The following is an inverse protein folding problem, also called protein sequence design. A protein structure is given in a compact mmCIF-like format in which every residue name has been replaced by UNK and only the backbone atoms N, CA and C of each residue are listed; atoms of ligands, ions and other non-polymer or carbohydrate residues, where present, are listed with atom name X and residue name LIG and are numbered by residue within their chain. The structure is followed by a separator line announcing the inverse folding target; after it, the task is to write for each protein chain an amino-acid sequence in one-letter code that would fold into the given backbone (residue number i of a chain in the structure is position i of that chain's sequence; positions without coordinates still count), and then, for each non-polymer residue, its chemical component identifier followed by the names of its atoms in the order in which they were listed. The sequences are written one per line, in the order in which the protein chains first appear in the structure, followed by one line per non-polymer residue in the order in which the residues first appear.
data_IF_848148010141
#
_entry.id   IF_848148010141
#
_cell.length_a   1.000
_cell.length_b   1.000
_cell.length_c   1.000
_cell.angle_alpha   90.00
_cell.angle_beta   90.00
_cell.angle_gamma   90.00
#
_symmetry.space_group_name_H-M   'P 1'
#
loop_
_entity.id
_entity.type
_entity.pdbx_description
1 polymer ?
#
# COMPACT_ATOMS: atom_id res chain seq x y z
N UNK A 1 5.06 -11.58 -6.68
CA UNK A 1 4.03 -11.43 -5.59
C UNK A 1 3.31 -10.15 -5.38
N UNK A 2 3.70 -9.14 -6.60
CA UNK A 2 2.96 -7.92 -7.13
C UNK A 2 1.11 -8.32 -7.29
N UNK A 3 0.99 -9.70 -7.85
CA UNK A 3 -0.73 -9.68 -8.01
C UNK A 3 -1.25 -9.00 -6.79
N UNK A 4 -0.84 -9.97 -5.46
CA UNK A 4 -1.43 -9.53 -4.50
C UNK A 4 -1.43 -8.38 -3.33
N UNK A 5 -0.81 -7.79 -3.90
CA UNK A 5 0.11 -6.07 -3.42
C UNK A 5 -0.76 -5.45 -4.01
N UNK A 6 -1.07 -5.35 -5.51
CA UNK A 6 -2.22 -4.74 -6.07
C UNK A 6 -3.64 -4.64 -5.39
N UNK A 7 -3.85 -6.51 -5.09
CA UNK A 7 -5.00 -6.70 -4.64
C UNK A 7 -5.48 -5.99 -3.31
N UNK A 8 -4.51 -5.57 -2.70
CA UNK A 8 -4.84 -5.26 -1.33
C UNK A 8 -4.67 -3.27 -1.38
N UNK A 9 -3.99 -3.27 -2.87
CA UNK A 9 -4.00 -1.60 -2.72
C UNK A 9 -5.26 -1.43 -3.66
N UNK A 10 -5.69 -1.75 -4.11
CA UNK A 10 -7.25 -1.53 -4.58
C UNK A 10 -8.11 -1.66 -3.55
N UNK A 11 -8.35 -2.72 -2.68
CA UNK A 11 -9.02 -2.31 -1.16
C UNK A 11 -8.86 -1.58 -0.89
N UNK A 12 -7.80 -0.74 -0.59
CA UNK A 12 -7.31 -0.06 0.10
C UNK A 12 -7.95 1.47 -0.07
N UNK A 13 -7.33 1.17 -1.91
CA UNK A 13 -8.14 2.73 -2.23
C UNK A 13 -9.87 2.81 -2.46
N UNK A 14 -10.34 1.33 -2.39
CA UNK A 14 -12.17 1.43 -1.62
C UNK A 14 -11.94 1.83 -0.82
N UNK A 15 -11.22 1.50 0.71
CA UNK A 15 -12.14 1.95 1.83
C UNK A 15 -11.84 3.42 2.11
N UNK A 16 -10.50 3.93 1.18
CA UNK A 16 -10.12 5.49 0.88
C UNK A 16 -11.42 6.24 0.47
N UNK A 17 -11.90 5.61 -0.62
CA UNK A 17 -13.03 6.23 -1.25
C UNK A 17 -14.48 6.16 -0.25
N UNK A 18 -14.74 4.49 0.55
CA UNK A 18 -15.62 4.58 1.20
C UNK A 18 -15.88 5.37 2.66
N UNK A 19 -14.31 5.87 3.50
CA UNK A 19 -14.69 6.46 4.16
C UNK A 19 -14.45 7.86 4.00
N UNK A 20 -14.41 8.81 3.13
CA UNK A 20 -13.92 9.93 2.87
C UNK A 20 -12.96 11.01 2.50
N UNK A 21 -11.65 10.02 2.68
CA UNK A 21 -10.51 10.21 2.14
C UNK A 21 -9.90 10.13 0.42
N UNK A 22 -10.80 11.31 -0.49
CA UNK A 22 -10.67 11.01 -1.49
C UNK A 22 -9.36 11.81 -2.36
N UNK A 23 -8.24 12.14 -1.28
CA UNK A 23 -7.07 12.66 -1.78
C UNK A 23 -6.12 11.52 -1.64
N UNK A 24 -6.32 10.86 -0.69
CA UNK A 24 -5.28 9.46 -0.49
C UNK A 24 -5.53 8.59 -0.93
N UNK A 25 -7.18 8.61 -1.27
CA UNK A 25 -7.48 7.40 -2.66
C UNK A 25 -6.67 7.65 -3.73
N UNK A 26 -6.86 9.06 -4.20
CA UNK A 26 -5.86 9.28 -5.48
C UNK A 26 -4.81 9.60 -5.71
N UNK A 27 -3.86 9.48 -4.36
CA UNK A 27 -2.42 9.32 -4.51
C UNK A 27 -2.10 7.79 -4.46
N UNK A 28 -3.17 6.95 -3.56
CA UNK A 28 -2.51 5.53 -3.96
C UNK A 28 -2.95 4.96 -5.56
N UNK A 29 -3.99 5.41 -6.01
CA UNK A 29 -4.69 4.69 -7.41
C UNK A 29 -3.05 5.60 -8.25
N UNK A 30 -2.80 6.26 -8.10
CA UNK A 30 -1.16 7.54 -8.83
C UNK A 30 0.07 6.05 -8.43
N UNK A 31 0.07 5.53 -7.35
CA UNK A 31 0.77 4.67 -7.06
C UNK A 31 0.23 3.20 -7.39
N UNK A 32 -0.48 2.69 -7.46
CA UNK A 32 -1.08 1.44 -7.87
C UNK A 32 -0.68 1.33 -9.57
N UNK A 33 -0.53 2.39 -10.02
CA UNK A 33 -0.67 2.40 -11.71
C UNK A 33 1.00 2.45 -12.06
N UNK A 34 1.80 3.36 -11.40
CA UNK A 34 3.09 3.60 -11.36
C UNK A 34 3.83 1.92 -11.19
N UNK A 35 3.24 1.18 -9.98
CA UNK A 35 3.40 -0.32 -9.52
C UNK A 35 3.39 -1.52 -10.49
N UNK A 36 1.84 -1.00 -11.20
CA UNK A 36 1.63 -2.31 -12.06
C UNK A 36 2.15 -1.93 -13.45
N UNK A 37 2.62 -0.68 -14.26
CA UNK A 37 3.64 -0.73 -15.22
C UNK A 37 4.84 -0.64 -15.28
N UNK A 38 5.16 -0.59 -13.44
CA UNK A 38 6.80 -1.12 -13.69
C UNK A 38 7.45 -2.57 -13.51
N UNK A 39 8.64 -3.34 -14.39
CA UNK A 39 8.83 -4.44 -14.25
C UNK A 39 9.11 -4.85 -12.56
N UNK A 40 8.75 -6.03 -12.10
CA UNK A 40 8.98 -6.43 -10.87
C UNK A 40 10.45 -6.66 -10.85
N UNK A 41 10.99 -6.25 -9.73
CA UNK A 41 12.20 -6.34 -9.33
C UNK A 41 13.35 -4.93 -9.99
N UNK A 42 12.60 -4.13 -10.47
CA UNK A 42 13.71 -2.85 -11.33
C UNK A 42 13.68 -1.70 -9.87
N UNK A 43 14.77 -0.99 -9.98
CA UNK A 43 14.77 0.10 -9.16
C UNK A 43 13.16 1.09 -8.99
N UNK A 44 12.42 1.43 -9.93
CA UNK A 44 11.74 1.98 -9.59
C UNK A 44 10.52 1.42 -9.08
N UNK A 45 10.19 0.02 -9.30
CA UNK A 45 9.52 -1.29 -8.53
C UNK A 45 9.37 -1.03 -7.08
N UNK A 46 10.97 -1.16 -6.64
CA UNK A 46 11.01 -1.21 -5.02
C UNK A 46 10.93 0.61 -4.72
N UNK A 47 11.04 1.22 -5.22
CA UNK A 47 11.27 3.00 -4.65
C UNK A 47 9.83 3.26 -4.75
N UNK A 48 8.37 2.61 -5.40
CA UNK A 48 7.21 2.79 -5.34
C UNK A 48 6.79 2.25 -4.00
N UNK A 49 7.03 0.71 -4.16
CA UNK A 49 6.94 0.05 -2.57
C UNK A 49 7.41 1.12 -1.49
N UNK A 50 8.16 0.99 -1.16
CA UNK A 50 9.09 1.89 0.01
C UNK A 50 8.17 3.10 0.02
N UNK A 51 7.68 4.06 -0.95
CA UNK A 51 6.74 4.69 -0.78
C UNK A 51 5.93 4.51 -0.20
N UNK A 52 4.72 3.82 -0.66
CA UNK A 52 3.58 3.13 0.25
C UNK A 52 4.16 2.41 1.32
N UNK A 53 5.39 2.11 1.54
CA UNK A 53 5.54 1.87 2.86
C UNK A 53 5.30 2.59 4.10
N UNK A 54 6.05 3.59 3.96
CA UNK A 54 6.58 4.84 4.62
C UNK A 54 5.04 5.46 5.10
N UNK A 55 4.11 5.44 3.54
CA UNK A 55 2.86 5.83 3.81
C UNK A 55 1.70 5.43 4.68
N UNK A 56 1.96 4.57 5.19
CA UNK A 56 1.35 2.98 6.09
C UNK A 56 1.06 3.57 7.38
N UNK A 57 2.56 4.37 8.39
CA UNK A 57 2.64 4.36 9.19
C UNK A 57 2.98 5.61 9.93
N UNK A 58 2.56 6.03 10.94
CA UNK A 58 3.27 7.54 11.29
C UNK A 58 2.42 8.56 11.16
N UNK A 59 2.32 10.01 11.44
CA UNK A 59 1.50 10.88 11.88
C UNK A 59 1.60 11.04 10.58
N UNK A 60 -0.41 11.54 10.21
CA UNK A 60 -0.68 12.02 8.73
C UNK A 60 -0.57 10.92 7.85
N UNK A 61 -0.18 9.60 8.40
CA UNK A 61 -0.01 7.86 7.34
C UNK A 61 -1.58 7.14 7.86
N UNK A 62 -1.57 6.41 6.56
CA UNK A 62 -2.51 5.89 6.35
C UNK A 62 -3.28 5.13 7.77
N UNK A 63 -2.74 4.88 8.37
CA UNK A 63 -3.36 4.64 10.08
C UNK A 63 -3.28 5.47 10.62
N UNK A 64 -3.18 6.67 10.78
CA UNK A 64 -3.33 7.48 11.65
C UNK A 64 -4.93 8.56 10.86
N UNK A 65 -5.14 8.08 9.52
CA UNK A 65 -6.41 8.77 9.40
C UNK A 65 -7.78 8.26 9.81
N UNK A 66 -8.43 9.62 10.50
CA UNK A 66 -9.34 9.52 11.03
C UNK A 66 -10.66 8.79 10.67
N UNK A 67 -11.21 7.62 11.29
CA UNK A 67 -12.29 6.67 10.55
C UNK A 67 -13.71 6.31 11.79
N UNK A 68 -14.75 5.97 11.29
CA UNK A 68 -15.27 5.63 12.00
C UNK A 68 -15.00 4.57 12.68
N UNK A 69 -15.37 4.25 13.79
CA UNK A 69 -14.81 2.90 14.55
C UNK A 69 -15.38 1.59 14.10
N UNK A 70 -16.44 1.40 13.48
CA UNK A 70 -16.73 0.41 12.62
C UNK A 70 -15.38 0.09 11.71
N UNK A 71 -14.86 0.94 10.82
CA UNK A 71 -13.75 0.90 10.22
C UNK A 71 -11.74 0.86 11.12
N UNK A 72 -12.19 0.38 11.74
CA UNK A 72 -10.31 0.52 12.68
C UNK A 72 -10.21 -0.37 12.40
N UNK A 73 -10.93 -1.80 12.43
CA UNK A 73 -10.10 -3.04 12.66
C UNK A 73 -9.68 -3.13 11.45
N UNK A 74 -10.83 -3.04 10.10
CA UNK A 74 -10.31 -3.00 8.87
C UNK A 74 -9.20 -2.14 8.51
N UNK A 75 -8.97 -0.95 8.83
CA UNK A 75 -7.74 -0.21 8.20
C UNK A 75 -6.76 -1.00 8.61
N UNK A 76 -6.36 -1.14 9.98
CA UNK A 76 -5.25 -1.96 10.24
C UNK A 76 -5.06 -3.29 9.88
N UNK A 77 -6.00 -4.06 9.22
CA UNK A 77 -5.91 -5.59 8.73
C UNK A 77 -4.93 -4.96 7.34
N UNK A 78 -5.51 -4.00 6.74
CA UNK A 78 -4.66 -3.35 5.29
C UNK A 78 -3.82 -2.86 5.64
N UNK A 79 -2.76 -2.27 6.78
CA UNK A 79 -1.85 -1.39 6.96
C UNK A 79 -1.09 -3.01 6.80
N UNK A 80 -0.81 -3.83 8.01
CA UNK A 80 -0.21 -4.86 7.97
C UNK A 80 -0.51 -5.74 7.21
N UNK A 81 -1.25 -6.14 6.36
CA UNK A 81 -1.15 -7.15 4.82
C UNK A 81 -0.69 -6.73 3.82
N UNK A 82 -0.66 -4.97 3.39
CA UNK A 82 0.27 -4.39 2.62
C UNK A 82 1.84 -4.24 3.08
N UNK A 83 1.79 -4.10 4.59
CA UNK A 83 3.66 -3.68 5.28
C UNK A 83 4.16 -5.65 4.79
N UNK A 84 3.26 -6.76 5.04
CA UNK A 84 4.06 -7.78 5.08
C UNK A 84 4.23 -7.89 3.26
N UNK A 85 3.32 -7.93 2.42
CA UNK A 85 3.86 -7.82 1.42
C UNK A 85 4.36 -6.94 0.94
N UNK A 86 5.00 -5.78 1.19
CA UNK A 86 6.01 -5.22 0.54
C UNK A 86 7.67 -5.75 0.78
N UNK A 87 7.49 -5.94 2.48
CA UNK A 87 9.02 -6.64 2.97
C UNK A 87 8.93 -8.09 1.86
N UNK A 88 8.45 -9.00 1.46
CA UNK A 88 7.69 -10.29 0.84
C UNK A 88 8.66 -9.93 -0.50
N UNK A 89 8.25 -8.85 -1.23
CA UNK A 89 8.62 -8.50 -2.20
C UNK A 89 9.95 -7.78 -2.49
N UNK A 90 10.43 -6.54 -1.08
CA UNK A 90 11.98 -6.40 -1.10
C UNK A 90 12.61 -7.78 -0.64
N UNK A 91 12.38 -8.48 0.50
CA UNK A 91 13.18 -9.77 0.91
C UNK A 91 13.35 -10.44 -0.06
N UNK A 92 12.23 -11.33 -1.10
CA UNK A 92 13.14 -12.22 -2.36
C UNK A 92 13.97 -11.75 -3.11
N UNK A 93 14.31 -10.21 -2.83
CA UNK A 93 15.20 -9.74 -4.05
C UNK A 93 17.13 -10.08 -2.92
N UNK A 94 16.60 -10.20 -2.02
CA UNK A 94 18.03 -10.15 -0.77
C UNK A 94 18.90 -11.77 -1.23
N UNK A 95 17.75 -13.03 -1.45
CA UNK A 95 18.06 -14.32 -1.68
C UNK A 95 18.75 -14.70 -3.24
N UNK A 96 18.23 -14.16 -4.32
CA UNK A 96 18.78 -14.06 -5.06
C UNK A 96 19.71 -13.46 -5.65
N UNK A 97 20.35 -12.50 -4.71
CA UNK A 97 22.12 -11.73 -5.48
C UNK A 97 22.71 -12.62 -4.79
#
# INVERSE_FOLDING_TARGET
MKNKLIDELEKTIEFLHQTGWHKQAVWYENKLNLIKESEEGCASFYQNLHEVDASLTGMGSFSDLPVKQEFVDQQWDLVERIHQLILENIGNNHLNS
#
